data_IF_991092004534
#
_entry.id   IF_991092004534
#
_cell.length_a   1.000
_cell.length_b   1.000
_cell.length_c   1.000
_cell.angle_alpha   90.00
_cell.angle_beta   90.00
_cell.angle_gamma   90.00
#
_symmetry.space_group_name_H-M   'P 1'
#
loop_
_entity.id
_entity.type
_entity.pdbx_description
1 polymer ?
#
# COMPACT_ATOMS: atom_id res chain seq x y z
N UNK A 1 14.09 0.64 10.44
CA UNK A 1 14.04 -0.26 9.37
C UNK A 1 12.85 -0.62 9.79
N UNK A 2 11.99 -1.22 8.65
CA UNK A 2 10.30 -2.05 8.87
C UNK A 2 10.75 -2.98 9.39
N UNK A 3 9.56 -3.30 10.11
CA UNK A 3 9.30 -4.29 11.29
C UNK A 3 8.01 -5.95 10.49
N UNK A 4 8.04 -6.17 9.43
CA UNK A 4 7.17 -6.44 8.94
C UNK A 4 7.71 -7.19 7.54
N UNK A 5 7.15 -8.52 6.88
CA UNK A 5 8.11 -8.86 5.86
C UNK A 5 6.94 -8.20 4.74
N UNK A 6 8.05 -7.44 3.85
CA UNK A 6 7.08 -7.11 3.05
C UNK A 6 6.75 -7.76 1.87
N UNK A 7 6.94 -9.24 1.40
CA UNK A 7 6.26 -9.73 0.49
C UNK A 7 5.00 -10.00 1.03
N UNK A 8 4.80 -10.47 2.31
CA UNK A 8 3.94 -11.47 2.86
C UNK A 8 2.23 -9.81 2.84
N UNK A 9 3.06 -8.57 2.99
CA UNK A 9 2.27 -7.21 3.02
C UNK A 9 1.91 -6.84 1.92
N UNK A 10 2.85 -7.13 0.94
CA UNK A 10 2.39 -6.68 -0.66
C UNK A 10 1.06 -8.19 -1.15
N UNK A 11 1.19 -9.25 -0.51
CA UNK A 11 -0.01 -10.44 -0.96
C UNK A 11 -1.30 -9.88 -0.43
N UNK A 12 -1.01 -9.16 0.84
CA UNK A 12 -2.48 -8.25 1.86
C UNK A 12 -2.51 -7.08 0.71
N UNK A 13 -1.74 -6.72 0.26
CA UNK A 13 -2.25 -5.45 -0.72
C UNK A 13 -3.15 -6.06 -2.01
N UNK A 14 -2.53 -6.89 -2.52
CA UNK A 14 -3.10 -7.47 -3.68
C UNK A 14 -4.05 -8.13 -3.71
N UNK A 15 -4.79 -8.61 -2.49
CA UNK A 15 -6.26 -8.74 -2.03
C UNK A 15 -7.14 -7.97 -1.65
N UNK A 16 -6.69 -6.68 -0.81
CA UNK A 16 -7.96 -5.99 -0.77
C UNK A 16 -7.96 -4.98 -2.55
N UNK A 17 -7.08 -5.16 -3.11
CA UNK A 17 -7.22 -4.79 -4.62
C UNK A 17 -8.18 -5.15 -5.35
N UNK A 18 -8.75 -6.60 -5.04
CA UNK A 18 -9.83 -7.70 -5.34
C UNK A 18 -9.97 -7.37 -6.90
N UNK A 19 -8.72 -8.01 -7.20
CA UNK A 19 -8.55 -8.65 -8.66
C UNK A 19 -9.44 -9.89 -8.57
N UNK A 20 -9.68 -10.57 -9.74
CA UNK A 20 -10.27 -11.52 -9.93
C UNK A 20 -8.98 -12.58 -10.60
N UNK A 21 -8.32 -11.99 -11.14
CA UNK A 21 -6.99 -12.58 -11.25
C UNK A 21 -5.78 -11.85 -10.45
N UNK A 22 -5.13 -12.35 -9.85
CA UNK A 22 -4.18 -11.88 -9.08
C UNK A 22 -2.83 -10.97 -9.82
N UNK A 23 -2.80 -11.09 -11.38
CA UNK A 23 -2.19 -10.16 -12.09
C UNK A 23 -2.80 -8.98 -12.40
N UNK A 24 -4.22 -8.82 -12.20
CA UNK A 24 -4.89 -7.69 -12.19
C UNK A 24 -4.33 -6.75 -11.06
N UNK A 25 -3.38 -7.11 -10.26
CA UNK A 25 -3.44 -5.88 -9.33
C UNK A 25 -3.48 -4.67 -9.36
N UNK A 26 -3.94 -4.21 -8.26
CA UNK A 26 -4.37 -2.09 -8.99
C UNK A 26 -2.78 -1.62 -8.09
N UNK A 27 -2.12 -2.41 -7.28
CA UNK A 27 -0.71 -1.94 -6.96
C UNK A 27 0.05 -2.18 -8.18
N UNK A 28 1.02 -0.93 -7.87
CA UNK A 28 1.78 -0.56 -9.06
C UNK A 28 3.18 -0.10 -8.31
N UNK A 29 4.14 -0.40 -8.88
CA UNK A 29 5.85 -0.17 -8.87
C UNK A 29 6.08 -0.21 -7.00
N UNK A 30 5.64 -1.79 -6.79
CA UNK A 30 6.15 -1.88 -5.51
C UNK A 30 7.53 -2.42 -4.96
N UNK A 31 7.82 -1.44 -4.54
CA UNK A 31 9.31 -1.10 -4.16
C UNK A 31 9.34 -1.65 -2.03
N UNK A 32 10.92 -2.19 -1.88
CA UNK A 32 10.81 -2.32 -0.17
C UNK A 32 12.55 -2.31 -0.31
N UNK A 33 12.84 -1.97 0.72
CA UNK A 33 14.11 -1.61 1.02
C UNK A 33 13.94 -2.01 3.04
N UNK A 34 15.24 -1.95 3.48
CA UNK A 34 15.12 -1.96 4.94
C UNK A 34 14.19 -1.28 5.69
N UNK A 35 13.93 0.05 4.76
CA UNK A 35 13.56 1.63 5.45
C UNK A 35 12.38 1.60 5.25
N UNK A 36 11.74 1.72 4.33
CA UNK A 36 10.01 1.95 4.01
C UNK A 36 9.99 0.13 2.95
N UNK A 37 8.58 0.11 2.84
CA UNK A 37 8.01 -0.47 1.71
C UNK A 37 7.02 0.95 0.74
N UNK A 38 6.85 0.92 -0.31
CA UNK A 38 6.27 1.78 -1.03
C UNK A 38 5.77 1.38 -2.21
N UNK A 39 4.37 1.78 -2.84
CA UNK A 39 3.95 1.45 -3.76
C UNK A 39 2.80 2.60 -4.59
N UNK A 40 2.59 2.94 -5.67
CA UNK A 40 1.15 3.20 -6.56
C UNK A 40 0.04 2.71 -6.65
N UNK A 41 -1.41 3.86 -6.31
CA UNK A 41 -2.53 3.10 -7.04
C UNK A 41 -2.72 4.36 -8.29
N UNK A 42 -3.24 3.84 -9.58
CA UNK A 42 -3.46 4.59 -10.44
C UNK A 42 -4.96 5.53 -9.96
N UNK A 43 -5.01 6.58 -10.27
CA UNK A 43 -6.45 7.40 -9.32
C UNK A 43 -7.09 7.18 -9.75
N UNK A 44 -7.59 6.94 -10.58
CA UNK A 44 -8.73 5.97 -11.29
C UNK A 44 -9.28 4.36 -10.46
N UNK A 45 -8.81 4.25 -9.66
CA UNK A 45 -8.61 3.12 -8.13
C UNK A 45 -8.30 4.00 -7.28
N UNK A 46 -9.15 5.20 -6.98
CA UNK A 46 -9.26 5.89 -5.55
C UNK A 46 -9.61 5.20 -4.63
N UNK A 47 -10.60 4.05 -5.07
CA UNK A 47 -11.86 3.43 -3.75
C UNK A 47 -10.97 2.37 -3.36
N UNK A 48 -9.87 1.71 -3.89
CA UNK A 48 -9.20 1.03 -3.31
C UNK A 48 -7.95 1.54 -2.75
N UNK A 49 -7.31 2.95 -3.02
CA UNK A 49 -6.41 3.67 -2.24
C UNK A 49 -7.27 4.02 -0.95
N UNK A 50 -8.37 4.25 -1.28
CA UNK A 50 -9.44 4.44 0.78
C UNK A 50 -9.67 3.42 1.17
N UNK A 51 -9.45 2.23 0.93
CA UNK A 51 -9.58 0.97 1.68
C UNK A 51 -8.38 0.76 2.31
N UNK A 52 -6.96 0.99 1.69
CA UNK A 52 -5.84 0.79 1.88
C UNK A 52 -5.53 1.55 3.06
N UNK A 53 -5.54 2.83 2.71
CA UNK A 53 -5.32 4.14 3.61
C UNK A 53 -6.52 3.81 5.38
N UNK A 54 -8.10 3.42 4.84
CA UNK A 54 -8.13 2.92 5.93
C UNK A 54 -7.79 1.39 6.96
N UNK A 55 -6.97 0.61 6.40
CA UNK A 55 -6.55 -0.32 6.70
C UNK A 55 -5.08 0.03 7.86
N UNK A 56 -4.12 0.96 6.95
CA UNK A 56 -3.15 1.31 7.70
C UNK A 56 -3.11 2.26 8.62
N UNK A 57 -4.28 3.04 8.71
CA UNK A 57 -4.70 3.88 9.60
C UNK A 57 -5.27 2.79 10.53
N UNK A 58 -5.94 2.49 10.63
CA UNK A 58 -7.09 1.36 11.59
C UNK A 58 -5.18 0.32 12.38
N UNK A 59 -4.83 0.04 11.40
CA UNK A 59 -3.55 -0.64 12.07
C UNK A 59 -2.27 0.44 12.54
N UNK A 60 -2.67 1.58 13.12
CA UNK A 60 -1.31 2.39 13.39
C UNK A 60 -0.14 2.45 12.60
N UNK A 61 -0.39 2.20 11.32
CA UNK A 61 0.90 1.93 10.76
C UNK A 61 1.44 3.45 10.56
N UNK A 62 2.88 3.40 11.03
CA UNK A 62 3.40 4.44 10.14
C UNK A 62 3.38 4.68 8.56
N UNK A 63 2.85 5.66 8.07
CA UNK A 63 2.85 6.02 6.41
C UNK A 63 2.80 7.33 6.47
N UNK A 64 2.96 7.51 4.88
CA UNK A 64 2.61 8.86 4.25
C UNK A 64 1.61 8.49 3.04
N UNK A 65 0.91 9.37 2.84
CA UNK A 65 0.10 9.11 1.39
C UNK A 65 0.27 10.62 0.44
N UNK A 66 1.09 10.38 -0.46
CA UNK A 66 1.37 11.74 -1.33
C UNK A 66 0.57 11.17 -2.99
N UNK A 67 -0.14 12.35 -3.57
CA UNK A 67 -1.02 13.12 -5.09
C UNK A 67 0.27 13.36 -5.90
N UNK A 68 0.38 12.39 -7.07
CA UNK A 68 1.66 12.59 -7.82
C UNK A 68 0.29 13.03 -9.14
N UNK A 69 0.81 14.42 -9.97
CA UNK A 69 0.21 15.11 -11.06
C UNK A 69 1.00 14.47 -11.91
N UNK A 70 -0.21 14.35 -13.15
CA UNK A 70 0.99 14.43 -14.40
C UNK A 70 1.78 15.66 -14.59
N UNK A 71 2.75 16.03 -15.44
CA UNK A 71 3.35 16.39 -15.46
C UNK A 71 2.61 17.58 -16.87
N UNK A 72 3.01 18.85 -16.04
CA UNK A 72 2.55 20.16 -16.71
C UNK A 72 1.17 20.22 -16.15
N UNK A 73 0.20 19.25 -15.50
CA UNK A 73 -1.51 19.74 -14.89
C UNK A 73 -1.46 19.62 -13.48
N UNK A 74 -2.88 20.31 -13.12
CA UNK A 74 -3.49 19.38 -12.03
C UNK A 74 -4.38 18.10 -12.21
N UNK A 75 -4.14 17.51 -13.02
CA UNK A 75 -4.92 16.08 -13.35
C UNK A 75 -3.93 14.95 -12.14
N UNK A 76 -4.65 14.72 -11.14
CA UNK A 76 -3.99 13.26 -10.40
C UNK A 76 -3.73 12.68 -11.28
N UNK A 77 -2.45 11.99 -11.28
CA UNK A 77 -1.97 10.81 -11.85
C UNK A 77 -1.56 9.23 -11.23
N UNK A 78 -1.22 9.07 -9.89
CA UNK A 78 -1.53 8.50 -8.28
C UNK A 78 -1.34 8.56 -7.63
N UNK A 79 -1.65 7.75 -6.45
CA UNK A 79 -1.27 7.99 -5.13
C UNK A 79 -0.47 7.22 -4.81
N UNK A 80 0.32 7.79 -4.12
CA UNK A 80 1.83 6.86 -3.77
C UNK A 80 1.46 6.77 -2.03
N UNK A 81 2.00 5.54 -1.64
CA UNK A 81 2.29 5.13 -0.23
C UNK A 81 3.09 4.90 -0.09
N UNK A 82 3.85 5.20 1.05
CA UNK A 82 5.42 4.55 2.02
C UNK A 82 4.58 4.40 3.18
N UNK A 83 5.28 3.39 3.44
CA UNK A 83 4.69 2.68 4.80
C UNK A 83 6.40 2.11 5.66
N UNK A 84 6.49 2.62 6.72
CA UNK A 84 8.09 2.88 7.56
C UNK A 84 7.68 1.45 8.58
N UNK A 85 6.78 1.38 9.11
CA UNK A 85 6.48 1.04 10.65
C UNK A 85 5.01 0.17 10.61
N UNK A 86 4.53 -0.59 11.03
CA UNK A 86 3.04 -1.06 11.50
C UNK A 86 3.64 -1.50 12.94
N UNK A 87 2.98 -0.41 13.79
CA UNK A 87 2.62 -0.64 15.03
C UNK A 87 1.46 -1.55 16.07
N UNK A 88 0.67 -2.05 14.90
CA UNK A 88 -0.31 -2.66 15.34
C UNK A 88 0.02 -4.51 15.28
N UNK A 89 0.02 -5.25 16.73
CA UNK A 89 0.42 -6.51 16.85
C UNK A 89 -0.72 -7.35 15.82
N UNK A 90 -2.00 -6.92 15.87
CA UNK A 90 -3.05 -7.80 14.70
C UNK A 90 -2.61 -7.78 13.61
N UNK A 91 -1.89 -6.83 12.67
CA UNK A 91 -1.74 -6.98 11.46
C UNK A 91 -0.63 -7.68 11.38
N UNK A 92 0.93 -7.58 12.11
CA UNK A 92 2.02 -7.72 12.20
C UNK A 92 1.58 -9.70 12.42
N UNK A 93 0.52 -9.95 13.49
CA UNK A 93 0.44 -11.37 13.58
C UNK A 93 -0.03 -12.22 12.15
N UNK A 94 -1.57 -11.57 11.56
CA UNK A 94 -1.52 -11.71 10.11
C UNK A 94 -1.07 -11.87 9.41
N UNK A 95 0.55 -11.33 9.33
CA UNK A 95 1.34 -11.23 8.76
C UNK A 95 2.29 -12.08 8.78
N UNK A 96 2.45 -12.61 9.71
CA UNK A 96 3.22 -13.79 10.22
C UNK A 96 2.46 -14.98 9.80
N UNK A 97 1.01 -15.72 9.86
CA UNK A 97 0.64 -16.17 9.10
C UNK A 97 0.75 -16.89 7.82
N UNK A 98 0.75 -16.04 7.17
CA UNK A 98 0.85 -16.03 5.49
C UNK A 98 1.87 -16.35 5.12
#
# INVERSE_FOLDING_TARGET
>A
MINFDSKKFKKILDSISNPPNPKDTRIRNYYSNQEYASFNIDFENVDIALRIAGLLGKHATNFTITTCHFPDTNKIDYIQFMIFKINDPELLAILDQI
#
